data_IF_327747403255
#
_entry.id   IF_327747403255
#
_cell.length_a   1.000
_cell.length_b   1.000
_cell.length_c   1.000
_cell.angle_alpha   90.00
_cell.angle_beta   90.00
_cell.angle_gamma   90.00
#
_symmetry.space_group_name_H-M   'P 1'
#
loop_
_entity.id
_entity.type
_entity.pdbx_description
1 polymer ?
#
# COMPACT_ATOMS: atom_id res chain seq x y z
N UNK A 1 20.39 2.18 -2.97
CA UNK A 1 19.10 1.58 -2.22
C UNK A 1 19.45 1.03 -0.59
N UNK A 2 18.27 1.30 0.12
CA UNK A 2 18.35 0.10 1.62
C UNK A 2 18.07 -1.23 1.25
N UNK A 3 18.33 -1.60 2.43
CA UNK A 3 17.69 -3.09 2.61
C UNK A 3 16.23 -3.12 2.26
N UNK A 4 15.36 -2.32 3.27
CA UNK A 4 14.21 -1.80 3.15
C UNK A 4 13.29 -1.56 1.89
N UNK A 5 14.08 -0.66 0.79
CA UNK A 5 13.35 -0.16 0.12
C UNK A 5 13.68 -1.44 -1.31
N UNK A 6 14.38 -2.73 -0.89
CA UNK A 6 14.47 -3.81 -1.65
C UNK A 6 13.65 -4.54 -1.76
N UNK A 7 13.53 -4.91 -0.19
CA UNK A 7 12.38 -6.12 0.42
C UNK A 7 11.12 -5.13 -0.33
N UNK A 8 10.92 -3.85 -0.52
CA UNK A 8 9.49 -2.92 -0.20
C UNK A 8 9.35 -3.54 -1.79
N UNK A 9 10.24 -3.35 -3.37
CA UNK A 9 10.14 -3.74 -4.68
C UNK A 9 10.32 -5.04 -5.00
N UNK A 10 10.63 -6.02 -4.12
CA UNK A 10 10.56 -7.54 -3.87
C UNK A 10 9.14 -8.07 -3.85
N UNK A 11 8.37 -7.63 -2.46
CA UNK A 11 7.00 -7.68 -2.12
C UNK A 11 6.42 -7.25 -2.96
N UNK A 12 6.74 -6.70 -3.82
CA UNK A 12 5.63 -5.36 -4.70
C UNK A 12 5.51 -6.07 -5.88
N UNK A 13 6.67 -6.63 -6.36
CA UNK A 13 7.29 -7.76 -7.47
C UNK A 13 6.04 -9.19 -7.72
N UNK A 14 6.14 -9.75 -6.32
CA UNK A 14 5.63 -10.94 -5.92
C UNK A 14 3.90 -10.76 -5.77
N UNK A 15 3.54 -9.97 -5.22
CA UNK A 15 2.26 -9.23 -5.33
C UNK A 15 1.22 -8.92 -6.47
N UNK A 16 2.15 -8.78 -7.44
CA UNK A 16 1.86 -8.12 -8.92
C UNK A 16 1.66 -9.49 -9.93
N UNK A 17 2.22 -10.46 -9.14
CA UNK A 17 2.12 -11.56 -10.09
C UNK A 17 2.44 -11.28 -11.48
N UNK A 18 3.51 -10.53 -11.73
CA UNK A 18 3.95 -10.29 -13.01
C UNK A 18 3.30 -9.41 -13.93
N UNK A 19 2.21 -9.05 -13.93
CA UNK A 19 1.14 -8.08 -14.20
C UNK A 19 1.20 -6.52 -13.42
N UNK A 20 0.95 -5.63 -14.09
CA UNK A 20 0.46 -4.24 -14.18
C UNK A 20 -0.74 -4.10 -13.15
N UNK A 21 -0.79 -3.69 -12.14
CA UNK A 21 -2.07 -3.41 -11.71
C UNK A 21 -3.18 -2.75 -12.52
N UNK A 22 -2.13 -1.37 -12.98
CA UNK A 22 -2.83 -0.61 -13.43
C UNK A 22 -3.77 -0.95 -15.02
N UNK A 23 -2.48 -1.62 -16.09
CA UNK A 23 -3.40 -1.49 -17.22
C UNK A 23 -3.04 -3.07 -17.20
N UNK A 24 -2.70 -3.71 -16.83
CA UNK A 24 -3.48 -5.45 -16.62
C UNK A 24 -2.43 -5.95 -17.65
N UNK A 25 -1.08 -5.61 -18.14
CA UNK A 25 -0.09 -6.09 -19.13
C UNK A 25 1.02 -6.47 -18.13
N UNK A 26 1.56 -7.59 -19.10
CA UNK A 26 2.62 -7.82 -18.81
C UNK A 26 3.92 -7.06 -18.21
N UNK A 27 4.39 -7.48 -16.73
CA UNK A 27 5.87 -6.61 -16.62
C UNK A 27 6.90 -7.11 -16.84
N UNK A 28 7.51 -6.32 -18.36
CA UNK A 28 8.60 -6.85 -18.60
C UNK A 28 9.93 -5.07 -18.06
N UNK A 29 9.55 -4.68 -18.23
CA UNK A 29 10.55 -3.50 -17.46
C UNK A 29 9.68 -2.45 -16.48
N UNK A 30 9.61 -3.03 -15.33
CA UNK A 30 8.79 -2.41 -14.67
C UNK A 30 8.99 -2.08 -13.67
N UNK A 31 8.58 -0.32 -13.34
CA UNK A 31 8.76 1.00 -12.50
C UNK A 31 8.54 0.51 -11.03
N UNK A 32 8.68 0.98 -9.64
CA UNK A 32 8.48 1.36 -8.55
C UNK A 32 7.70 2.46 -8.48
N UNK A 33 6.34 2.00 -8.23
CA UNK A 33 5.64 3.32 -8.01
C UNK A 33 5.07 3.81 -6.63
N UNK A 34 5.42 4.64 -6.00
CA UNK A 34 4.91 4.61 -4.34
C UNK A 34 3.56 5.65 -4.86
N UNK A 35 2.81 5.05 -3.46
CA UNK A 35 1.39 5.75 -3.43
C UNK A 35 1.50 7.02 -2.75
N UNK A 36 1.74 6.86 -2.10
CA UNK A 36 2.51 8.65 -1.55
C UNK A 36 3.89 8.38 -1.56
N UNK A 37 3.83 9.97 -2.39
CA UNK A 37 5.82 10.09 -2.67
C UNK A 37 6.92 10.04 -2.10
N UNK A 38 7.27 9.50 -2.73
CA UNK A 38 8.85 9.34 -2.35
C UNK A 38 9.41 11.01 -1.63
N UNK A 39 8.89 12.08 -1.08
CA UNK A 39 9.63 13.24 -1.04
C UNK A 39 9.60 13.75 0.24
N UNK A 40 10.99 14.46 0.76
CA UNK A 40 10.94 14.89 1.81
C UNK A 40 9.84 15.36 2.84
N UNK A 41 8.81 15.89 2.10
CA UNK A 41 8.09 16.64 3.41
C UNK A 41 6.67 15.13 3.59
N UNK A 42 7.10 14.22 3.25
CA UNK A 42 6.33 13.35 3.41
C UNK A 42 6.82 12.05 4.36
N UNK A 43 8.05 12.05 4.15
CA UNK A 43 9.01 11.56 5.34
C UNK A 43 9.27 11.87 6.59
N UNK A 44 9.04 13.51 6.62
CA UNK A 44 8.90 14.28 7.77
C UNK A 44 7.74 14.04 8.18
N UNK A 45 6.54 13.98 7.59
CA UNK A 45 5.27 14.26 7.78
C UNK A 45 4.58 13.02 8.31
N UNK A 46 4.85 11.43 7.78
CA UNK A 46 4.65 10.69 8.16
C UNK A 46 5.66 9.49 8.63
N UNK A 47 6.31 9.86 8.52
CA UNK A 47 7.87 8.57 8.39
C UNK A 47 8.48 7.83 7.48
N UNK A 48 9.83 7.50 7.56
CA UNK A 48 10.37 6.61 6.52
C UNK A 48 9.59 5.40 6.64
N UNK A 49 9.37 4.69 7.61
CA UNK A 49 8.83 3.61 7.66
C UNK A 49 7.31 3.05 6.69
N UNK A 50 6.42 4.35 6.90
CA UNK A 50 5.24 4.45 5.51
C UNK A 50 6.07 4.47 4.71
N UNK A 51 6.59 5.22 3.87
CA UNK A 51 7.13 5.75 2.77
C UNK A 51 7.70 4.56 2.11
N UNK A 52 8.74 4.18 2.63
CA UNK A 52 9.52 2.68 2.38
C UNK A 52 8.53 1.38 2.65
N UNK A 53 7.38 1.48 3.16
CA UNK A 53 6.27 -0.04 3.24
C UNK A 53 6.34 -0.37 2.06
N UNK A 54 5.73 -1.87 2.30
CA UNK A 54 5.58 -2.49 0.87
C UNK A 54 4.42 -2.58 0.36
N UNK A 55 3.73 -1.87 1.05
CA UNK A 55 1.59 -1.18 0.91
C UNK A 55 1.86 -0.21 0.27
N UNK A 56 2.91 1.01 0.37
CA UNK A 56 2.75 1.89 -0.11
C UNK A 56 3.65 2.36 -1.42
N UNK A 57 3.45 0.81 -2.20
CA UNK A 57 3.72 1.04 -3.33
C UNK A 57 3.81 -0.32 -4.40
N UNK A 58 3.59 0.04 -5.80
CA UNK A 58 2.87 -1.18 -6.42
C UNK A 58 4.42 -1.05 -7.65
N UNK A 59 4.79 -2.58 -8.55
CA UNK A 59 5.23 -1.69 -9.58
C UNK A 59 4.34 -2.26 -10.46
N UNK A 60 4.91 -1.25 -11.42
CA UNK A 60 3.93 -0.98 -12.69
C UNK A 60 4.66 -0.97 -14.37
N UNK A 61 3.84 -0.81 -15.35
CA UNK A 61 5.06 -1.06 -16.08
C UNK A 61 5.13 0.43 -16.97
N UNK A 62 4.92 1.04 -17.00
CA UNK A 62 5.07 2.70 -17.30
C UNK A 62 5.02 3.85 -16.49
N UNK A 63 5.58 4.88 -17.15
CA UNK A 63 5.17 6.17 -16.45
C UNK A 63 4.41 6.50 -16.02
N UNK A 64 3.04 6.52 -17.33
CA UNK A 64 1.76 6.52 -17.10
C UNK A 64 1.31 6.01 -16.18
N UNK A 65 1.57 4.68 -15.76
CA UNK A 65 1.22 3.96 -14.91
C UNK A 65 1.42 4.37 -13.45
N UNK A 66 2.89 4.66 -13.57
CA UNK A 66 3.05 5.53 -12.08
C UNK A 66 2.50 6.54 -11.66
N UNK A 67 1.83 7.32 -12.80
CA UNK A 67 1.10 8.35 -12.07
C UNK A 67 0.21 8.32 -11.65
N UNK A 68 -0.93 7.46 -12.29
CA UNK A 68 -2.27 6.75 -11.86
C UNK A 68 -2.00 6.44 -10.17
N UNK A 69 -0.97 5.65 -10.05
CA UNK A 69 -0.82 5.25 -8.59
C UNK A 69 -0.59 6.18 -7.42
N UNK A 70 0.28 7.23 -7.81
CA UNK A 70 0.90 8.26 -7.05
C UNK A 70 -0.48 9.12 -6.93
N UNK A 71 -0.72 9.12 -5.44
CA UNK A 71 -1.97 9.93 -5.29
C UNK A 71 -2.07 11.34 -4.64
N UNK A 72 -0.52 11.66 -5.08
CA UNK A 72 -0.14 12.93 -4.77
C UNK A 72 -0.20 13.73 -3.65
N UNK A 73 -0.72 14.75 -3.57
CA UNK A 73 -1.08 15.80 -2.67
C UNK A 73 -2.03 15.84 -1.13
N UNK A 74 -3.04 14.63 -1.69
CA UNK A 74 -4.12 14.54 -1.26
C UNK A 74 -3.92 13.60 0.59
N UNK A 75 -4.92 14.62 1.26
CA UNK A 75 -4.69 13.43 2.69
C UNK A 75 -5.57 12.82 3.12
N UNK A 76 -6.77 12.61 2.30
CA UNK A 76 -7.46 12.13 2.40
C UNK A 76 -7.49 10.93 1.96
N UNK A 77 -6.79 10.98 0.75
CA UNK A 77 -5.55 9.79 -0.01
C UNK A 77 -4.67 9.14 1.01
N UNK A 78 -3.82 9.78 1.73
CA UNK A 78 -2.95 9.36 2.26
C UNK A 78 -2.93 8.63 3.71
N UNK A 79 -4.27 8.95 4.17
CA UNK A 79 -5.03 8.40 5.28
C UNK A 79 -4.92 6.81 4.79
N UNK A 80 -5.96 7.13 3.36
CA UNK A 80 -6.09 5.56 2.84
C UNK A 80 -4.93 4.51 2.95
N UNK A 81 -3.98 5.22 2.27
CA UNK A 81 -2.86 4.28 1.94
C UNK A 81 -1.91 4.00 3.30
N UNK A 82 -2.32 4.96 4.55
CA UNK A 82 -1.37 4.55 5.88
C UNK A 82 -2.53 3.27 6.50
N UNK A 83 -3.68 3.58 6.25
CA UNK A 83 -4.70 2.37 6.51
C UNK A 83 -4.28 1.22 6.10
N UNK A 84 -4.24 0.93 4.73
CA UNK A 84 -4.13 -0.37 4.41
C UNK A 84 -2.58 -0.89 4.85
N UNK A 85 -1.17 0.09 5.23
CA UNK A 85 -0.09 -0.38 5.98
C UNK A 85 -0.64 -0.97 6.92
N UNK A 86 -1.49 -0.46 7.80
CA UNK A 86 -2.07 -0.84 9.07
C UNK A 86 -2.45 -2.03 9.17
N UNK A 87 -3.93 -2.33 7.83
CA UNK A 87 -4.32 -3.80 7.53
C UNK A 87 -3.52 -4.43 7.22
N UNK A 88 -2.26 -4.41 6.45
CA UNK A 88 -1.11 -5.30 6.25
C UNK A 88 -0.23 -6.02 6.94
N UNK A 89 -0.16 -5.09 8.47
CA UNK A 89 0.79 -5.31 9.36
C UNK A 89 0.07 -6.09 10.37
N UNK A 90 -1.37 -6.20 10.70
CA UNK A 90 -2.47 -6.51 11.21
C UNK A 90 -2.48 -7.71 10.77
N UNK A 91 -2.55 -8.17 9.36
CA UNK A 91 -2.73 -9.52 8.78
C UNK A 91 -1.14 -10.21 8.94
N UNK A 92 -0.47 -9.76 8.64
CA UNK A 92 1.28 -10.29 8.83
C UNK A 92 1.22 -10.54 10.04
N UNK A 93 1.12 -10.28 11.28
CA UNK A 93 0.66 -10.65 13.01
C UNK A 93 -0.23 -11.82 12.74
N UNK A 94 -1.19 -11.33 12.87
CA UNK A 94 -2.68 -12.27 13.31
C UNK A 94 -2.94 -13.21 11.71
N UNK A 95 -2.44 -13.46 11.07
CA UNK A 95 -3.59 -13.75 9.67
C UNK A 95 -4.44 -13.33 9.24
N UNK A 96 -5.01 -14.15 7.91
CA UNK A 96 -6.49 -13.73 7.63
C UNK A 96 -7.55 -13.72 8.36
N UNK A 97 -7.69 -14.88 9.98
CA UNK A 97 -8.35 -15.10 10.33
C UNK A 97 -8.83 -13.67 12.01
N UNK A 98 -7.27 -13.85 12.11
CA UNK A 98 -7.08 -12.69 13.19
C UNK A 98 -8.41 -11.47 12.20
N UNK A 99 -7.80 -10.92 10.73
CA UNK A 99 -8.36 -9.74 10.61
C UNK A 99 -10.16 -10.21 10.45
N UNK A 100 -10.59 -11.26 10.32
CA UNK A 100 -12.17 -11.52 9.70
C UNK A 100 -12.38 -11.47 11.75
N UNK A 101 -12.18 -11.65 12.82
CA UNK A 101 -12.35 -11.27 13.88
C UNK A 101 -12.29 -9.88 14.57
N UNK A 102 -11.28 -9.27 13.79
CA UNK A 102 -11.41 -7.58 13.84
C UNK A 102 -12.96 -6.90 13.22
N UNK A 103 -12.76 -7.71 11.46
CA UNK A 103 -13.82 -6.64 11.29
C UNK A 103 -15.45 -7.68 11.47
N UNK A 104 -15.92 -8.27 12.02
CA UNK A 104 -16.46 -8.73 12.78
C UNK A 104 -17.19 -8.16 14.22
N UNK A 105 -15.63 -7.54 15.00
CA UNK A 105 -16.03 -6.75 15.81
C UNK A 105 -16.58 -5.51 15.78
N UNK A 106 -16.18 -4.92 14.65
CA UNK A 106 -16.21 -3.63 13.55
C UNK A 106 -17.63 -3.62 13.52
N UNK A 107 -17.62 -4.52 12.71
CA UNK A 107 -19.42 -5.04 12.10
C UNK A 107 -20.30 -4.58 13.15
N UNK A 108 -20.42 -6.11 14.20
CA UNK A 108 -21.20 -6.04 15.19
C UNK A 108 -21.42 -4.20 16.11
N UNK A 109 -19.97 -3.25 15.95
CA UNK A 109 -20.08 -2.12 16.65
C UNK A 109 -21.17 -1.11 16.04
N UNK A 110 -20.69 -1.28 14.48
CA UNK A 110 -21.94 -0.43 13.84
C UNK A 110 -22.64 -0.73 13.63
N UNK A 111 -23.69 -2.09 13.83
CA UNK A 111 -24.83 -2.46 13.80
C UNK A 111 -25.29 -1.95 15.15
N UNK A 112 -24.94 -1.86 16.28
CA UNK A 112 -25.65 -1.31 17.41
C UNK A 112 -25.60 0.23 16.68
N UNK A 113 -25.05 1.02 16.09
CA UNK A 113 -24.94 2.31 16.21
C UNK A 113 -25.77 3.09 14.42
N UNK A 114 -26.07 1.99 13.91
CA UNK A 114 -26.84 1.88 12.45
C UNK A 114 -28.37 1.91 12.58
N UNK A 115 -29.05 1.72 14.13
CA UNK A 115 -30.33 1.33 13.95
C UNK A 115 -30.86 3.55 14.73
#
# INVERSE_FOLDING_TARGET
MTEKQIEQRQEAIGRSSGICPVCKKPLINPQYAHKIPNKEIYRNKYGSWVIDHTANGEMVCSLPCNQTIDVGSSYGNHLEVIADILIYEYMKLWGVSGLGKLADKITAKYKGLGK
#
